data_IF_354543627504
#
_entry.id   IF_354543627504
#
_cell.length_a   1.000
_cell.length_b   1.000
_cell.length_c   1.000
_cell.angle_alpha   90.00
_cell.angle_beta   90.00
_cell.angle_gamma   90.00
#
_symmetry.space_group_name_H-M   'P 1'
#
loop_
_entity.id
_entity.type
_entity.pdbx_description
1 polymer ?
#
# COMPACT_ATOMS: atom_id res chain seq x y z
N UNK A 1 -31.23 -27.84 -34.66
CA UNK A 1 -30.21 -26.74 -34.95
C UNK A 1 -31.03 -25.29 -33.91
N UNK A 2 -30.20 -24.12 -33.24
CA UNK A 2 -30.44 -23.34 -32.85
C UNK A 2 -30.15 -23.22 -31.43
N UNK A 3 -29.33 -22.09 -30.82
CA UNK A 3 -28.98 -21.99 -29.56
C UNK A 3 -29.45 -21.01 -28.83
N UNK A 4 -29.61 -20.86 -27.09
CA UNK A 4 -28.96 -20.32 -26.16
C UNK A 4 -30.01 -18.75 -25.90
N UNK A 5 -30.18 -18.91 -24.93
CA UNK A 5 -30.05 -17.89 -23.87
C UNK A 5 -30.68 -17.80 -22.31
N UNK A 6 -29.87 -18.30 -21.84
CA UNK A 6 -30.24 -18.35 -20.12
C UNK A 6 -30.07 -16.41 -19.66
N UNK A 7 -31.19 -15.68 -19.18
CA UNK A 7 -31.24 -14.48 -18.81
C UNK A 7 -30.99 -14.49 -17.18
N UNK A 8 -29.39 -14.26 -17.09
CA UNK A 8 -29.22 -13.99 -15.13
C UNK A 8 -30.45 -12.75 -14.71
N UNK A 9 -31.23 -13.05 -13.91
CA UNK A 9 -32.00 -12.25 -13.18
C UNK A 9 -30.88 -11.21 -12.16
N UNK A 10 -31.03 -9.92 -12.06
CA UNK A 10 -30.03 -8.95 -11.23
C UNK A 10 -31.14 -9.25 -9.96
N UNK A 11 -30.75 -9.19 -8.80
CA UNK A 11 -31.47 -8.83 -7.32
C UNK A 11 -30.74 -7.99 -6.77
N UNK A 12 -31.01 -6.75 -7.16
CA UNK A 12 -30.47 -5.66 -6.60
C UNK A 12 -31.17 -5.31 -5.16
N UNK A 13 -30.16 -5.64 -3.99
CA UNK A 13 -31.25 -5.30 -2.45
C UNK A 13 -30.31 -3.81 -2.38
N UNK A 14 -30.96 -3.13 -2.15
CA UNK A 14 -30.85 -1.74 -2.03
C UNK A 14 -31.34 -1.70 -0.40
N UNK A 15 -30.73 -0.67 0.32
CA UNK A 15 -31.31 0.62 1.09
C UNK A 15 -30.99 0.38 2.70
N UNK A 16 -29.97 1.00 2.94
CA UNK A 16 -29.55 1.62 4.52
C UNK A 16 -27.90 1.85 5.01
N UNK A 17 -27.71 3.22 4.98
CA UNK A 17 -28.00 4.41 5.41
C UNK A 17 -27.06 5.35 4.60
N UNK A 18 -27.94 6.75 4.55
CA UNK A 18 -26.70 7.85 3.98
C UNK A 18 -26.64 8.77 5.34
N UNK A 19 -24.77 8.96 5.52
CA UNK A 19 -24.68 9.61 6.74
C UNK A 19 -22.97 10.06 6.17
N UNK A 20 -23.23 11.46 6.08
CA UNK A 20 -22.56 12.13 5.85
C UNK A 20 -20.83 11.69 6.00
N UNK A 21 -19.88 12.21 4.86
CA UNK A 21 -18.60 12.45 4.89
C UNK A 21 -17.62 11.31 6.04
N UNK A 22 -17.55 10.14 4.85
CA UNK A 22 -15.85 9.63 4.43
C UNK A 22 -16.32 9.06 2.79
N UNK A 23 -15.09 9.27 1.82
CA UNK A 23 -14.82 8.60 1.10
C UNK A 23 -14.03 7.66 1.86
N UNK A 24 -14.88 6.78 2.13
CA UNK A 24 -14.24 5.25 2.41
C UNK A 24 -14.38 5.08 1.16
N UNK A 25 -13.33 4.39 0.34
CA UNK A 25 -13.08 3.55 -0.85
C UNK A 25 -13.55 2.72 -0.92
N UNK A 26 -14.86 2.03 -0.95
CA UNK A 26 -15.05 0.96 -1.30
C UNK A 26 -13.99 -0.19 -2.41
N UNK A 27 -13.48 -0.96 -1.22
CA UNK A 27 -12.71 -1.79 -2.00
C UNK A 27 -13.38 -2.42 -3.08
N UNK A 28 -12.68 -1.89 -3.93
CA UNK A 28 -13.16 -2.43 -5.45
C UNK A 28 -12.79 -3.92 -4.85
N UNK A 29 -14.28 -4.89 -5.01
CA UNK A 29 -13.99 -6.23 -5.29
C UNK A 29 -13.20 -6.98 -6.53
N UNK A 30 -12.00 -5.95 -6.75
CA UNK A 30 -11.44 -7.13 -7.63
C UNK A 30 -11.12 -8.64 -7.64
N UNK A 31 -11.52 -9.33 -8.41
CA UNK A 31 -11.10 -10.55 -8.50
C UNK A 31 -9.97 -10.86 -8.65
N UNK A 32 -9.10 -10.78 -7.81
CA UNK A 32 -7.55 -11.17 -7.65
C UNK A 32 -7.36 -11.72 -8.71
N UNK A 33 -6.53 -11.46 -9.91
CA UNK A 33 -5.62 -11.81 -11.23
C UNK A 33 -4.96 -13.07 -10.29
N UNK A 34 -4.33 -14.00 -10.97
CA UNK A 34 -3.46 -15.28 -10.45
C UNK A 34 -2.28 -14.72 -9.81
N UNK A 35 -1.89 -13.43 -9.87
CA UNK A 35 -0.87 -12.24 -9.42
C UNK A 35 -1.63 -10.91 -9.73
N UNK A 36 -1.54 -10.39 -8.17
CA UNK A 36 -2.13 -8.78 -8.25
C UNK A 36 -1.58 -8.52 -6.61
N UNK A 37 -0.72 -7.70 -7.14
CA UNK A 37 -0.02 -6.60 -5.79
C UNK A 37 -0.90 -5.36 -5.45
N UNK A 38 -0.71 -4.98 -4.54
CA UNK A 38 -1.68 -3.58 -3.73
C UNK A 38 -0.43 -3.02 -3.12
N UNK A 39 -0.09 -1.90 -3.85
CA UNK A 39 0.65 -0.76 -2.87
C UNK A 39 0.02 -0.25 -1.94
N UNK A 40 0.58 -0.19 -0.70
CA UNK A 40 -0.17 1.08 0.54
C UNK A 40 1.04 1.72 0.73
N UNK A 41 0.85 2.81 1.74
CA UNK A 41 1.54 3.60 2.36
C UNK A 41 1.02 4.75 3.37
N UNK A 42 1.69 5.03 3.74
CA UNK A 42 1.08 6.54 4.43
C UNK A 42 1.93 7.70 4.37
N UNK A 43 1.87 8.56 5.52
CA UNK A 43 2.51 9.70 6.12
C UNK A 43 1.67 10.04 7.74
N UNK A 44 2.64 9.97 8.20
CA UNK A 44 2.26 10.81 9.84
C UNK A 44 3.19 11.78 10.17
N UNK A 45 1.79 12.85 10.55
CA UNK A 45 3.36 13.71 11.30
C UNK A 45 2.87 13.87 12.62
N UNK A 46 3.97 13.85 13.67
CA UNK A 46 3.42 13.80 15.33
C UNK A 46 4.50 14.88 15.42
N UNK A 47 4.39 15.73 16.75
CA UNK A 47 5.02 16.73 17.56
C UNK A 47 5.43 15.89 18.76
N UNK A 48 6.84 15.75 18.21
CA UNK A 48 7.69 14.79 18.87
C UNK A 48 7.96 16.51 20.15
N UNK A 49 7.30 15.98 21.00
CA UNK A 49 7.89 17.12 22.59
C UNK A 49 9.61 16.42 23.10
N UNK A 50 10.33 17.59 23.81
CA UNK A 50 11.02 17.57 25.05
C UNK A 50 11.44 15.56 25.08
N UNK A 51 12.55 15.50 24.69
CA UNK A 51 12.98 14.03 24.94
C UNK A 51 13.51 13.98 26.48
N UNK A 52 13.59 12.96 27.24
CA UNK A 52 13.84 12.95 28.75
C UNK A 52 15.15 13.53 28.97
N UNK A 53 16.54 13.58 28.22
CA UNK A 53 17.84 14.18 27.99
C UNK A 53 17.86 15.63 27.36
N UNK A 54 17.00 16.13 27.08
CA UNK A 54 16.90 18.11 26.86
C UNK A 54 17.90 17.77 25.83
N UNK A 55 18.00 16.76 24.61
CA UNK A 55 19.17 16.73 23.64
C UNK A 55 18.32 16.75 22.16
N UNK A 56 16.92 16.86 22.55
CA UNK A 56 16.26 16.72 21.01
C UNK A 56 15.41 18.19 21.97
N UNK A 57 14.99 18.91 20.79
CA UNK A 57 14.16 20.31 21.04
C UNK A 57 12.72 19.40 20.41
N UNK A 58 11.64 20.35 20.80
CA UNK A 58 10.79 19.89 20.52
C UNK A 58 10.18 20.19 18.99
N UNK A 59 9.86 19.33 18.00
CA UNK A 59 9.92 19.26 16.74
C UNK A 59 9.14 18.56 16.24
N UNK A 60 8.31 18.75 14.92
CA UNK A 60 7.42 17.84 13.96
C UNK A 60 8.36 16.61 13.51
N UNK A 61 7.50 15.75 13.62
CA UNK A 61 8.64 14.67 12.86
C UNK A 61 7.09 14.61 11.78
N UNK A 62 7.77 13.45 10.68
CA UNK A 62 7.06 13.28 9.76
C UNK A 62 7.99 11.61 9.67
N UNK A 63 6.92 10.67 9.90
CA UNK A 63 6.90 9.18 9.64
C UNK A 63 6.14 8.83 8.22
N UNK A 64 7.43 8.52 7.35
CA UNK A 64 6.55 8.10 5.94
C UNK A 64 6.56 6.50 5.87
N UNK A 65 6.21 6.14 5.19
CA UNK A 65 5.99 4.15 5.10
C UNK A 65 5.14 4.49 3.43
N UNK A 66 5.99 3.05 2.69
CA UNK A 66 5.63 2.50 1.78
C UNK A 66 5.34 1.10 1.56
N UNK A 67 4.84 0.65 0.86
CA UNK A 67 5.22 -0.96 0.84
C UNK A 67 4.16 -1.66 -0.13
N UNK A 68 4.12 -3.06 -0.28
CA UNK A 68 3.51 -3.73 -1.03
C UNK A 68 2.45 -4.86 -0.30
N UNK A 69 1.47 -5.57 -0.81
CA UNK A 69 1.29 -6.52 -0.31
C UNK A 69 0.86 -7.31 -1.67
N UNK A 70 1.25 -8.47 -1.49
CA UNK A 70 0.76 -9.53 -2.61
C UNK A 70 -0.92 -10.31 -2.14
N UNK A 71 -1.65 -9.80 -2.87
CA UNK A 71 -3.39 -9.73 -2.47
C UNK A 71 -3.78 -11.08 -3.79
N UNK A 72 -2.78 -11.05 -4.46
CA UNK A 72 -3.13 -12.40 -5.52
C UNK A 72 -3.30 -13.56 -5.32
N UNK A 73 -3.14 -14.29 -5.56
CA UNK A 73 -3.35 -15.93 -5.66
C UNK A 73 -1.71 -17.09 -5.63
N UNK A 74 -1.36 -16.36 -6.64
CA UNK A 74 0.28 -16.66 -6.63
C UNK A 74 1.04 -15.93 -6.27
N UNK A 75 2.38 -16.50 -6.06
CA UNK A 75 3.47 -16.14 -5.80
C UNK A 75 4.09 -14.97 -6.79
N UNK A 76 4.58 -13.74 -6.48
CA UNK A 76 4.45 -12.92 -7.09
C UNK A 76 6.59 -12.47 -7.26
N UNK A 77 7.15 -12.78 -8.58
CA UNK A 77 8.40 -12.49 -8.62
C UNK A 77 8.70 -11.35 -9.27
N UNK A 78 9.96 -10.86 -8.83
CA UNK A 78 10.83 -9.72 -9.87
C UNK A 78 9.84 -8.45 -9.12
N UNK A 79 9.41 -8.75 -7.53
CA UNK A 79 8.72 -7.50 -7.21
C UNK A 79 9.78 -6.64 -6.63
N UNK A 80 9.31 -4.95 -6.89
CA UNK A 80 10.20 -3.96 -6.59
C UNK A 80 9.25 -2.73 -6.52
N UNK A 81 9.40 -2.05 -5.56
CA UNK A 81 8.99 -0.41 -5.03
C UNK A 81 9.63 0.15 -5.09
N UNK A 82 9.21 1.37 -5.77
CA UNK A 82 9.81 2.55 -6.15
C UNK A 82 9.07 3.62 -5.79
N UNK A 83 9.77 4.60 -5.11
CA UNK A 83 9.40 5.87 -5.05
C UNK A 83 9.33 6.91 -6.11
N UNK A 84 8.49 7.73 -6.23
CA UNK A 84 8.51 8.51 -7.79
C UNK A 84 9.83 9.53 -7.48
N UNK A 85 10.34 9.77 -8.15
CA UNK A 85 12.27 10.56 -8.02
C UNK A 85 13.03 9.89 -6.71
N UNK A 86 12.49 8.87 -6.30
CA UNK A 86 13.37 8.32 -5.24
C UNK A 86 14.18 6.82 -5.75
N UNK A 87 14.65 6.41 -4.57
CA UNK A 87 14.59 4.93 -4.67
C UNK A 87 13.47 3.68 -4.75
N UNK A 88 14.46 3.14 -5.67
CA UNK A 88 13.87 1.56 -6.02
C UNK A 88 14.49 0.54 -5.14
N UNK A 89 13.42 -0.06 -4.52
CA UNK A 89 13.89 -1.04 -3.46
C UNK A 89 13.13 -3.27 -3.79
N UNK A 90 14.18 -3.80 -3.82
CA UNK A 90 13.51 -4.95 -4.31
C UNK A 90 12.90 -5.61 -3.02
N UNK A 91 11.61 -6.26 -2.80
CA UNK A 91 11.69 -7.45 -1.94
C UNK A 91 12.72 -8.15 -1.77
N UNK A 92 13.31 -7.96 -0.46
CA UNK A 92 14.82 -8.79 0.54
C UNK A 92 14.49 -10.39 0.25
N UNK A 93 15.71 -10.84 -0.16
CA UNK A 93 15.79 -12.24 0.29
C UNK A 93 15.49 -12.68 1.60
N UNK A 94 14.50 -13.57 1.89
CA UNK A 94 14.28 -13.58 3.16
C UNK A 94 15.20 -15.17 3.59
N UNK A 95 15.61 -15.58 4.81
CA UNK A 95 16.31 -17.03 5.63
C UNK A 95 15.77 -17.55 6.42
N UNK A 96 15.22 -18.63 6.20
CA UNK A 96 15.08 -19.12 8.00
C UNK A 96 16.15 -19.44 9.23
N UNK A 97 16.32 -19.68 9.51
CA UNK A 97 17.19 -19.62 10.94
C UNK A 97 17.99 -20.54 10.86
N UNK A 98 17.92 -21.41 10.08
CA UNK A 98 19.16 -22.26 9.78
C UNK A 98 19.92 -21.72 8.54
N UNK A 99 19.71 -20.43 8.14
CA UNK A 99 20.43 -20.32 6.77
C UNK A 99 19.78 -20.44 5.39
N UNK A 100 18.69 -20.95 5.50
CA UNK A 100 18.30 -21.34 4.00
C UNK A 100 17.41 -20.82 3.30
N UNK A 101 17.77 -19.91 2.04
CA UNK A 101 16.87 -18.92 1.36
C UNK A 101 14.82 -20.02 1.66
N UNK A 102 14.29 -18.91 2.05
CA UNK A 102 12.95 -19.29 2.21
C UNK A 102 11.87 -18.31 0.95
N UNK A 103 12.33 -17.21 0.43
CA UNK A 103 12.15 -16.68 -0.69
C UNK A 103 13.15 -16.11 -1.64
N UNK A 104 13.33 -16.34 -2.83
CA UNK A 104 14.40 -15.52 -3.41
C UNK A 104 14.01 -13.91 -3.50
N UNK A 105 15.24 -13.21 -3.55
CA UNK A 105 15.23 -11.71 -4.23
C UNK A 105 13.86 -11.35 -5.18
N UNK A 106 13.19 -10.51 -5.00
CA UNK A 106 11.92 -10.11 -5.46
C UNK A 106 10.77 -10.98 -5.37
N UNK A 107 10.78 -12.20 -4.38
CA UNK A 107 9.73 -13.11 -4.06
C UNK A 107 9.09 -12.60 -3.60
N UNK A 108 7.55 -12.52 -3.44
CA UNK A 108 6.35 -12.01 -2.52
C UNK A 108 5.17 -13.62 -2.85
N UNK A 109 5.15 -13.98 -1.46
CA UNK A 109 4.00 -15.02 -1.11
C UNK A 109 2.99 -14.49 -1.09
N UNK A 110 1.80 -15.12 -1.60
CA UNK A 110 0.63 -14.69 -1.34
C UNK A 110 0.40 -14.27 -0.04
N UNK A 111 -0.74 -13.34 0.56
CA UNK A 111 -0.91 -12.44 1.76
C UNK A 111 0.21 -11.99 2.44
N UNK A 112 1.14 -11.66 1.48
CA UNK A 112 2.39 -11.34 2.52
C UNK A 112 2.46 -9.94 2.25
N UNK A 113 3.30 -8.96 3.40
CA UNK A 113 3.49 -7.84 3.21
C UNK A 113 5.15 -7.42 3.19
N UNK A 114 5.26 -6.51 2.42
CA UNK A 114 6.87 -6.26 2.10
C UNK A 114 6.58 -4.58 2.41
N UNK A 115 7.45 -3.79 3.75
CA UNK A 115 7.28 -2.53 3.98
C UNK A 115 8.91 -2.00 2.70
N UNK A 116 8.75 -1.31 2.30
CA UNK A 116 10.34 -1.15 1.40
C UNK A 116 10.60 0.11 2.15
N UNK A 117 9.59 1.42 2.41
CA UNK A 117 10.26 2.87 3.12
C UNK A 117 9.60 3.03 4.25
N UNK A 118 10.16 3.08 4.98
CA UNK A 118 10.26 3.40 6.51
C UNK A 118 11.00 4.35 6.95
N UNK A 119 10.61 5.48 6.37
CA UNK A 119 11.56 6.32 7.53
C UNK A 119 11.03 7.48 7.78
N UNK A 120 11.84 8.62 8.76
CA UNK A 120 11.40 9.75 9.91
C UNK A 120 12.20 10.68 9.64
N UNK A 121 11.69 11.62 9.14
CA UNK A 121 12.71 13.29 8.57
C UNK A 121 11.83 13.73 9.88
N UNK A 122 12.69 15.02 10.28
CA UNK A 122 12.56 16.24 11.10
C UNK A 122 11.49 17.21 10.14
N UNK A 123 10.54 17.81 10.51
CA UNK A 123 9.52 18.57 9.39
C UNK A 123 8.47 17.89 9.30
N UNK A 124 7.08 18.75 8.80
CA UNK A 124 6.47 18.01 8.47
C UNK A 124 5.97 18.33 6.89
N UNK A 125 6.33 18.79 6.18
CA UNK A 125 6.39 19.67 4.72
C UNK A 125 7.80 19.53 3.77
N UNK A 126 7.18 18.42 2.92
CA UNK A 126 5.79 18.57 2.30
C UNK A 126 5.43 17.06 2.33
N UNK A 127 4.28 16.64 3.51
CA UNK A 127 3.79 15.54 3.98
C UNK A 127 3.50 14.57 3.00
N UNK A 128 4.05 14.04 2.10
CA UNK A 128 3.86 13.18 1.10
C UNK A 128 4.98 11.78 0.60
N UNK A 129 4.20 11.28 0.77
CA UNK A 129 4.84 9.85 -0.11
C UNK A 129 4.29 9.22 -1.23
N UNK A 130 4.78 8.75 -2.11
CA UNK A 130 4.20 8.43 -3.78
C UNK A 130 5.22 7.29 -4.00
N UNK A 131 4.44 6.51 -5.04
CA UNK A 131 5.33 5.53 -5.68
C UNK A 131 4.45 4.56 -6.84
N UNK A 132 5.09 3.76 -6.64
CA UNK A 132 4.69 2.43 -7.26
C UNK A 132 5.39 1.23 -7.09
N UNK A 133 4.76 -0.22 -7.66
CA UNK A 133 5.00 -1.52 -7.41
C UNK A 133 5.42 -2.25 -9.35
N UNK A 134 5.93 -3.31 -8.92
CA UNK A 134 6.30 -3.78 -10.37
C UNK A 134 6.25 -4.85 -10.12
N UNK A 135 5.51 -6.38 -10.24
CA UNK A 135 6.10 -7.89 -10.26
C UNK A 135 6.04 -8.09 -12.09
N UNK A 136 6.97 -8.97 -12.34
CA UNK A 136 6.66 -10.00 -13.46
C UNK A 136 5.84 -10.67 -14.12
N UNK A 137 4.70 -10.47 -13.27
CA UNK A 137 3.26 -11.63 -13.61
C UNK A 137 2.74 -10.37 -14.43
N UNK A 138 1.39 -10.46 -14.62
CA UNK A 138 0.03 -9.62 -15.22
C UNK A 138 -0.60 -9.70 -14.01
N UNK A 139 -0.69 -8.43 -13.96
CA UNK A 139 -1.53 -7.43 -12.39
C UNK A 139 -2.00 -6.12 -13.07
N UNK A 140 -2.96 -6.29 -12.27
CA UNK A 140 -3.99 -4.71 -11.62
C UNK A 140 -2.89 -3.86 -11.95
N UNK A 141 -3.03 -2.89 -13.29
CA UNK A 141 -2.13 -1.91 -12.88
C UNK A 141 -2.45 -0.26 -11.91
N UNK A 142 -3.93 -0.30 -11.74
CA UNK A 142 -4.00 0.84 -11.15
C UNK A 142 -4.01 0.18 -9.39
N UNK A 143 -3.93 -0.75 -8.95
CA UNK A 143 -3.21 -1.56 -7.95
C UNK A 143 -1.96 -1.22 -7.12
N UNK A 144 -1.26 -0.78 -8.29
CA UNK A 144 0.26 -0.57 -8.72
C UNK A 144 0.96 0.73 -8.48
N UNK A 145 -0.10 1.68 -7.81
CA UNK A 145 0.52 3.00 -8.09
C UNK A 145 -0.17 3.63 -6.95
N UNK A 146 0.70 4.52 -6.13
CA UNK A 146 -0.22 5.01 -4.65
C UNK A 146 0.25 6.18 -5.04
N UNK A 147 -0.57 7.44 -4.16
CA UNK A 147 0.22 8.54 -3.58
C UNK A 147 -0.70 8.76 -1.96
N UNK A 148 0.30 9.13 -1.48
CA UNK A 148 -0.58 9.02 0.30
C UNK A 148 0.18 10.70 1.19
N UNK A 149 -0.64 11.43 1.62
CA UNK A 149 -0.97 12.75 2.15
C UNK A 149 -1.35 13.28 3.04
N UNK A 150 -0.42 12.99 4.12
CA UNK A 150 -0.71 13.84 5.59
C UNK A 150 -1.36 15.07 5.29
N UNK A 151 -3.02 15.46 4.83
CA UNK A 151 -3.65 16.28 5.06
C UNK A 151 -4.55 16.54 6.19
N UNK A 152 -4.22 16.73 6.98
CA UNK A 152 -5.16 17.22 8.37
C UNK A 152 -6.01 18.70 7.83
N UNK A 153 -7.10 17.88 7.20
CA UNK A 153 -8.14 19.53 6.98
C UNK A 153 -7.84 20.29 7.93
N UNK A 154 -6.97 21.16 8.11
CA UNK A 154 -7.35 22.31 9.19
C UNK A 154 -8.89 22.87 8.89
N UNK A 155 -9.42 23.18 10.06
CA UNK A 155 -11.11 23.74 9.85
C UNK A 155 -10.95 25.38 9.49
N UNK A 156 -10.78 25.90 8.04
CA UNK A 156 -11.18 27.08 7.63
C UNK A 156 -11.79 28.13 9.15
N UNK A 157 -10.80 28.21 9.90
CA UNK A 157 -11.19 29.37 10.39
C UNK A 157 -11.70 30.37 10.31
#
# INVERSE_FOLDING_TARGET
MKKSLTRVAATVAAAGAIGAGSLVAAPQAHAAAPGDLAIFGGVTCTFKMWGPNWSDGPVWQMHRWMGVTNIGGTTMTGVTVSEFGGANKWVPQTKDKDGKITNKLGELKPGKTYVAFDTTWKGCWPASISGYTIGQQVENPMNNVGFWQNVRNAPAE
#
